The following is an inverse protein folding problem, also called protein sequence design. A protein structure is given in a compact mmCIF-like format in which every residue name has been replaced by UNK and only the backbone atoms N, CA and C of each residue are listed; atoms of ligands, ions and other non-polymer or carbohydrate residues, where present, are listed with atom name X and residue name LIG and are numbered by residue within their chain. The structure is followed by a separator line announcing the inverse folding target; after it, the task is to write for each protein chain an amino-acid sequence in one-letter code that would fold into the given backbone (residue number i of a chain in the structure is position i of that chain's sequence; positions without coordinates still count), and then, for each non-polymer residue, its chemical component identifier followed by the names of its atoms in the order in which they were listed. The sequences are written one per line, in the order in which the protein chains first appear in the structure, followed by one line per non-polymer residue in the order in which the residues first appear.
data_IF_809601497303
#
_entry.id   IF_809601497303
#
_cell.length_a   1.000
_cell.length_b   1.000
_cell.length_c   1.000
_cell.angle_alpha   90.00
_cell.angle_beta   90.00
_cell.angle_gamma   90.00
#
_symmetry.space_group_name_H-M   'P 1'
#
loop_
_entity.id
_entity.type
_entity.pdbx_description
1 polymer ?
#
# COMPACT_ATOMS: atom_id res chain seq x y z
N UNK A 1 -7.88 9.79 -2.52
CA UNK A 1 -7.39 7.93 -3.43
C UNK A 1 -9.07 7.65 -3.58
N UNK A 2 -8.96 7.38 -5.29
CA UNK A 2 -10.34 6.80 -5.32
C UNK A 2 -10.19 5.29 -6.13
N UNK A 3 -10.95 4.25 -6.85
CA UNK A 3 -11.29 2.82 -7.05
C UNK A 3 -10.61 2.74 -7.98
N UNK A 4 -10.00 3.42 -9.03
CA UNK A 4 -9.26 3.19 -10.15
C UNK A 4 -7.44 3.27 -9.92
N UNK A 5 -7.41 4.71 -9.46
CA UNK A 5 -5.79 5.02 -8.83
C UNK A 5 -5.49 3.89 -7.73
N UNK A 6 -6.77 3.24 -7.11
CA UNK A 6 -6.00 1.88 -6.31
C UNK A 6 -5.86 0.80 -7.25
N UNK A 7 -6.37 0.82 -8.03
CA UNK A 7 -6.34 -0.21 -8.91
C UNK A 7 -5.14 -0.26 -9.81
N UNK A 8 -4.47 0.23 -10.35
CA UNK A 8 -3.36 1.08 -10.77
C UNK A 8 -2.10 0.85 -10.29
N UNK A 9 -2.32 1.30 -8.73
CA UNK A 9 -1.40 1.01 -7.46
C UNK A 9 -0.66 -0.44 -7.11
N UNK A 10 -2.18 -1.08 -7.19
CA UNK A 10 -1.99 -2.37 -7.06
C UNK A 10 -1.26 -2.93 -8.56
N UNK A 11 -1.43 -2.66 -9.61
CA UNK A 11 -1.28 -3.60 -10.83
C UNK A 11 0.56 -3.31 -10.61
N UNK A 12 0.83 -1.90 -9.90
CA UNK A 12 2.32 -1.43 -10.29
C UNK A 12 3.37 -2.02 -9.47
N UNK A 13 2.18 -2.62 -7.88
CA UNK A 13 3.14 -3.14 -7.03
C UNK A 13 3.52 -4.60 -7.32
N UNK A 14 2.15 -5.42 -7.71
CA UNK A 14 1.92 -7.09 -8.11
C UNK A 14 3.37 -7.39 -9.62
N UNK A 15 3.57 -6.49 -10.47
CA UNK A 15 4.47 -5.81 -11.61
C UNK A 15 5.38 -6.13 -11.05
N UNK A 16 6.07 -5.40 -9.44
CA UNK A 16 7.08 -5.62 -9.33
C UNK A 16 7.99 -6.92 -8.55
N UNK A 17 9.16 -6.82 -8.06
CA UNK A 17 9.96 -8.35 -7.98
C UNK A 17 9.68 -8.42 -6.49
N UNK A 18 9.85 -7.09 -5.30
CA UNK A 18 10.08 -7.23 -4.49
C UNK A 18 9.26 -5.54 -4.09
N UNK A 19 8.25 -6.17 -2.77
CA UNK A 19 8.10 -4.97 -2.11
C UNK A 19 8.48 -3.86 -2.18
N UNK A 20 9.89 -3.85 -2.22
CA UNK A 20 11.01 -2.32 -1.80
C UNK A 20 10.86 -1.63 -3.34
N UNK A 21 10.98 -2.61 -3.86
CA UNK A 21 11.07 -1.78 -5.89
C UNK A 21 8.83 -1.29 -5.82
N UNK A 22 8.26 -2.52 -5.80
CA UNK A 22 6.84 -1.81 -5.39
C UNK A 22 6.66 -0.75 -4.62
N UNK A 23 7.14 -0.19 -3.50
CA UNK A 23 7.11 1.17 -3.05
C UNK A 23 7.81 2.10 -3.91
N UNK A 24 9.23 1.82 -4.29
CA UNK A 24 9.79 2.87 -5.31
C UNK A 24 9.16 3.16 -6.47
N UNK A 25 8.88 2.16 -7.39
CA UNK A 25 7.41 2.70 -8.06
C UNK A 25 6.33 3.32 -7.99
N UNK A 26 5.73 3.25 -6.76
CA UNK A 26 4.78 3.83 -6.08
C UNK A 26 4.85 5.29 -5.75
N UNK A 27 6.11 5.46 -5.25
CA UNK A 27 6.53 6.61 -4.57
C UNK A 27 6.69 7.79 -5.72
N UNK A 28 7.16 7.07 -7.47
CA UNK A 28 7.64 7.53 -8.03
C UNK A 28 5.96 8.22 -9.44
N UNK A 29 5.01 6.92 -9.12
CA UNK A 29 3.90 7.12 -10.22
C UNK A 29 2.81 8.31 -8.68
N UNK A 30 2.58 8.11 -7.65
CA UNK A 30 1.94 9.02 -6.64
C UNK A 30 2.49 9.38 -6.27
N UNK A 31 3.35 10.72 -6.72
CA UNK A 31 3.72 11.77 -5.84
C UNK A 31 3.05 13.10 -5.47
N UNK A 32 2.85 13.32 -4.18
CA UNK A 32 3.64 13.14 -3.00
C UNK A 32 3.17 12.02 -1.91
N UNK A 33 2.23 11.08 -2.10
CA UNK A 33 2.05 9.76 -1.36
C UNK A 33 3.13 8.85 -0.60
N UNK A 34 3.34 8.88 0.71
CA UNK A 34 4.09 8.13 1.37
C UNK A 34 3.92 6.77 1.43
N UNK A 35 5.01 5.91 0.86
CA UNK A 35 4.90 4.29 0.75
C UNK A 35 5.67 3.91 1.86
N UNK A 36 5.01 2.74 2.12
CA UNK A 36 6.43 2.28 3.64
C UNK A 36 5.71 0.94 3.49
N UNK A 37 7.36 -0.12 3.60
CA UNK A 37 6.87 -1.38 3.22
C UNK A 37 6.68 -1.88 4.92
N UNK A 38 5.94 -2.93 4.87
CA UNK A 38 5.90 -3.62 5.98
C UNK A 38 5.39 -4.86 6.13
N UNK A 39 5.96 -6.06 7.18
CA UNK A 39 5.88 -7.21 7.34
C UNK A 39 4.17 -7.68 7.13
N UNK A 40 3.96 -9.09 6.68
CA UNK A 40 2.66 -9.49 6.25
C UNK A 40 2.13 -9.50 8.19
N UNK A 41 2.92 -9.84 8.63
CA UNK A 41 2.92 -10.12 9.86
C UNK A 41 2.15 -8.92 10.91
N UNK A 42 2.56 -7.84 10.99
CA UNK A 42 2.13 -6.35 11.65
C UNK A 42 0.88 -6.02 11.09
N UNK A 43 0.52 -6.25 9.73
CA UNK A 43 -1.37 -6.65 9.00
C UNK A 43 -1.89 -7.09 8.94
N UNK A 44 -1.69 -8.39 10.26
CA UNK A 44 -2.54 -9.54 9.71
C UNK A 44 -4.10 -9.28 10.42
N UNK A 45 -4.19 -8.53 11.55
CA UNK A 45 -5.53 -7.87 11.64
C UNK A 45 -6.11 -6.89 11.00
N UNK A 46 -5.17 -6.07 10.20
CA UNK A 46 -5.55 -4.99 9.37
C UNK A 46 -6.38 -5.67 8.01
N UNK A 47 -7.31 -4.28 7.44
CA UNK A 47 -7.93 -5.09 5.93
C UNK A 47 -7.43 -4.23 4.93
N UNK A 48 -7.02 -5.09 4.26
CA UNK A 48 -6.71 -4.63 2.70
C UNK A 48 -7.35 -3.38 2.40
N UNK A 49 -6.86 -2.91 1.61
CA UNK A 49 -7.83 -1.50 0.70
C UNK A 49 -7.51 -2.77 -1.10
N UNK A 50 -6.54 -3.00 -1.05
CA UNK A 50 -6.42 -4.01 -2.63
C UNK A 50 -5.34 -5.37 -2.06
N UNK A 51 -5.99 -6.08 -3.21
CA UNK A 51 -5.31 -7.32 -3.06
C UNK A 51 -5.13 -7.75 -3.88
N UNK A 52 -3.49 -8.40 -4.65
CA UNK A 52 -2.86 -8.95 -5.62
C UNK A 52 -2.57 -10.16 -5.64
N UNK A 53 -1.66 -10.63 -6.31
CA UNK A 53 -1.27 -12.04 -6.55
C UNK A 53 -0.10 -12.10 -5.19
N UNK A 54 0.64 -11.04 -5.58
CA UNK A 54 2.02 -10.98 -4.73
C UNK A 54 2.06 -9.73 -3.90
N UNK A 55 1.33 -9.31 -3.75
CA UNK A 55 1.33 -8.05 -3.10
C UNK A 55 -0.20 -7.39 -2.68
N UNK A 56 -0.10 -7.23 -1.35
CA UNK A 56 -1.16 -6.63 -0.71
C UNK A 56 -1.18 -4.73 -0.28
N UNK A 57 -2.16 -4.10 -0.72
CA UNK A 57 -2.03 -2.85 -0.63
C UNK A 57 -2.96 -2.44 0.85
N UNK A 58 -2.38 -1.34 1.43
CA UNK A 58 -3.71 -0.66 2.62
C UNK A 58 -3.24 0.69 2.62
N UNK A 59 -4.19 1.32 2.98
CA UNK A 59 -4.35 2.82 3.16
C UNK A 59 -3.96 3.48 4.50
N UNK A 60 -2.59 4.09 4.35
CA UNK A 60 -1.94 4.96 5.55
C UNK A 60 -3.20 6.41 5.49
N UNK A 61 -3.53 6.51 6.59
CA UNK A 61 -3.58 8.20 7.05
C UNK A 61 -2.41 8.70 7.86
N UNK A 62 -2.12 9.49 8.30
CA UNK A 62 -1.08 10.32 9.07
C UNK A 62 -1.88 12.13 9.32
N UNK A 63 -1.24 12.24 10.59
CA UNK A 63 -1.40 13.30 11.66
C UNK A 63 -0.64 13.73 11.32
N UNK A 64 0.75 13.85 10.92
CA UNK A 64 2.17 14.30 10.71
C UNK A 64 3.03 13.34 12.29
N UNK A 65 2.57 13.19 12.76
CA UNK A 65 3.21 12.21 14.20
C UNK A 65 2.96 10.45 13.62
N UNK A 66 2.16 10.64 14.38
CA UNK A 66 1.63 8.98 13.74
C UNK A 66 0.91 8.44 12.47
N UNK A 67 1.10 6.79 11.90
CA UNK A 67 0.79 6.66 10.49
C UNK A 67 -0.13 5.29 11.12
N UNK A 68 -1.43 5.76 10.34
CA UNK A 68 -2.42 4.20 11.07
C UNK A 68 -2.84 3.70 9.90
N UNK A 69 -2.84 2.39 9.60
CA UNK A 69 -4.25 1.92 8.01
C UNK A 69 -5.93 2.67 8.56
N UNK A 70 -6.30 2.89 7.56
CA UNK A 70 -7.25 3.60 7.24
C UNK A 70 -8.35 2.79 6.15
N UNK A 71 -9.47 2.49 6.16
CA UNK A 71 -10.66 2.60 5.15
C UNK A 71 -11.21 3.55 4.44
N UNK A 72 -10.83 4.79 5.26
CA UNK A 72 -11.34 6.04 4.43
C UNK A 72 -10.56 6.34 3.33
N UNK A 73 -10.48 6.23 2.02
CA UNK A 73 -10.11 6.74 0.80
C UNK A 73 -9.53 8.59 0.92
N UNK A 74 -10.49 9.24 1.54
CA UNK A 74 -10.56 10.09 2.26
C UNK A 74 -9.28 10.80 2.49
N UNK A 75 -9.16 10.02 4.05
CA UNK A 75 -8.15 9.92 4.82
C UNK A 75 -6.42 9.57 4.38
N UNK A 76 -6.36 8.87 3.16
CA UNK A 76 -5.57 8.66 2.91
C UNK A 76 -4.21 8.98 2.30
N UNK A 77 -3.44 9.46 3.17
CA UNK A 77 -2.39 9.87 2.99
C UNK A 77 -1.07 9.26 2.43
N UNK A 78 -1.36 7.84 2.04
CA UNK A 78 -0.30 7.16 1.48
C UNK A 78 -0.43 5.69 1.69
N UNK A 79 0.45 4.24 1.61
CA UNK A 79 0.30 3.43 1.20
C UNK A 79 1.38 2.79 1.37
N UNK A 80 0.87 1.73 2.21
CA UNK A 80 1.47 -0.03 3.28
C UNK A 80 1.45 -0.79 2.63
N UNK A 81 2.76 -1.21 1.66
CA UNK A 81 2.97 -2.29 0.75
C UNK A 81 3.48 -3.50 1.70
N UNK A 82 2.43 -4.44 1.19
CA UNK A 82 3.41 -5.82 2.12
C UNK A 82 3.14 -6.78 0.92
N UNK A 83 4.18 -8.18 1.12
CA UNK A 83 4.26 -9.30 0.20
C UNK A 83 3.78 -9.66 0.85
N UNK A 84 2.76 -10.52 0.21
CA UNK A 84 1.97 -11.44 0.55
C UNK A 84 3.14 -12.91 0.36
N UNK A 85 3.39 -13.59 1.64
CA UNK A 85 3.76 -14.68 2.08
C UNK A 85 3.42 -15.89 0.93
N UNK A 86 3.74 -16.63 0.17
CA UNK A 86 2.62 -17.65 -0.67
C UNK A 86 2.12 -18.16 0.03
N UNK A 87 1.34 -19.31 -0.18
CA UNK A 87 0.85 -19.74 1.15
C UNK A 87 1.07 -21.17 1.45
#
# INVERSE_FOLDING_TARGET
MDAALLQEALGLADAADSARQAAAVLRERFAPLRVIVVDAMDMRHEKPAAIGARRALYLGASDGHCWNVTDDPAQAAGFFVVDKVAP
#
